data_IF_094600469238
#
_entry.id   IF_094600469238
#
_cell.length_a   1.000
_cell.length_b   1.000
_cell.length_c   1.000
_cell.angle_alpha   90.00
_cell.angle_beta   90.00
_cell.angle_gamma   90.00
#
_symmetry.space_group_name_H-M   'P 1'
#
loop_
_entity.id
_entity.type
_entity.pdbx_description
1 polymer ?
#
# COMPACT_ATOMS: atom_id res chain seq x y z
N UNK A 1 6.21 -12.81 18.25
CA UNK A 1 5.32 -11.49 18.87
C UNK A 1 5.36 -11.62 20.63
N UNK A 2 6.23 -10.73 20.96
CA UNK A 2 6.60 -10.37 22.14
C UNK A 2 4.98 -9.94 23.43
N UNK A 3 5.10 -10.86 24.11
CA UNK A 3 4.16 -11.46 25.25
C UNK A 3 4.02 -10.05 26.10
N UNK A 4 3.16 -8.83 25.67
CA UNK A 4 2.85 -7.48 26.11
C UNK A 4 3.78 -6.48 26.37
N UNK A 5 5.19 -7.14 26.22
CA UNK A 5 6.65 -5.98 26.44
C UNK A 5 6.38 -5.33 25.39
N UNK A 6 7.11 -3.94 25.41
CA UNK A 6 7.56 -2.76 24.57
C UNK A 6 8.55 -3.47 24.28
N UNK A 7 8.95 -3.40 22.51
CA UNK A 7 10.30 -3.82 22.53
C UNK A 7 11.15 -2.89 22.66
N UNK A 8 12.51 -3.40 22.87
CA UNK A 8 13.83 -2.12 22.60
C UNK A 8 14.34 -1.77 21.36
N UNK A 9 14.79 -0.70 20.85
CA UNK A 9 14.98 -0.69 19.31
C UNK A 9 16.04 -1.55 19.35
N UNK A 10 16.94 -2.01 19.83
CA UNK A 10 17.79 -2.76 19.91
C UNK A 10 17.20 -4.63 19.11
N UNK A 11 16.50 -4.92 20.09
CA UNK A 11 15.54 -5.89 19.38
C UNK A 11 14.71 -6.08 18.21
N UNK A 12 14.10 -4.94 17.95
CA UNK A 12 13.68 -4.54 16.54
C UNK A 12 14.96 -4.51 15.35
N UNK A 13 16.00 -3.93 15.55
CA UNK A 13 17.09 -4.05 14.63
C UNK A 13 17.63 -5.01 14.81
N UNK A 14 18.26 -6.30 15.80
CA UNK A 14 18.53 -7.28 15.54
C UNK A 14 17.58 -8.54 14.60
N UNK A 15 16.09 -8.47 15.14
CA UNK A 15 15.33 -9.07 14.26
C UNK A 15 15.11 -8.82 12.44
N UNK A 16 15.68 -7.17 12.42
CA UNK A 16 15.51 -6.68 10.83
C UNK A 16 16.71 -7.24 10.11
N UNK A 17 18.04 -7.33 11.23
CA UNK A 17 19.06 -8.07 10.59
C UNK A 17 18.87 -9.64 10.63
N UNK A 18 18.45 -9.94 11.42
CA UNK A 18 18.53 -11.48 11.04
C UNK A 18 17.42 -12.21 9.96
N UNK A 19 16.20 -11.28 9.73
CA UNK A 19 15.27 -11.40 8.74
C UNK A 19 15.88 -11.09 7.10
N UNK A 20 17.01 -10.12 7.06
CA UNK A 20 17.86 -9.04 5.75
C UNK A 20 18.63 -10.54 5.45
N UNK A 21 19.12 -11.31 6.54
CA UNK A 21 20.03 -12.34 6.47
C UNK A 21 19.66 -13.63 5.87
N UNK A 22 18.63 -13.92 6.85
CA UNK A 22 18.44 -15.15 6.33
C UNK A 22 16.78 -15.39 5.48
N UNK A 23 16.42 -14.22 5.28
CA UNK A 23 15.32 -14.22 3.71
C UNK A 23 15.64 -13.44 1.97
N UNK A 24 17.30 -13.14 2.69
CA UNK A 24 17.99 -12.78 1.43
C UNK A 24 17.91 -14.14 -0.34
N UNK A 25 17.69 -13.80 -1.23
CA UNK A 25 17.67 -14.26 -2.15
C UNK A 25 18.41 -14.04 -3.50
N UNK A 26 19.34 -14.54 -4.12
CA UNK A 26 19.84 -13.80 -5.52
C UNK A 26 18.53 -13.22 -6.75
N UNK A 27 17.16 -13.62 -6.60
CA UNK A 27 16.05 -13.10 -7.02
C UNK A 27 15.77 -12.01 -6.88
N UNK A 28 16.34 -10.77 -5.93
CA UNK A 28 15.73 -9.58 -5.55
C UNK A 28 16.49 -8.84 -6.70
N UNK A 29 15.94 -8.19 -7.01
CA UNK A 29 16.05 -7.37 -8.25
C UNK A 29 16.08 -5.73 -8.10
N UNK A 30 17.60 -5.17 -8.00
CA UNK A 30 17.76 -3.77 -8.27
C UNK A 30 17.69 -3.55 -9.26
N UNK A 31 16.48 -2.43 -9.83
CA UNK A 31 16.39 -1.64 -10.62
C UNK A 31 16.85 -0.29 -10.89
N UNK A 32 17.06 0.30 -9.38
CA UNK A 32 17.96 1.19 -9.09
C UNK A 32 19.79 0.94 -9.09
N UNK A 33 20.30 0.90 -10.67
CA UNK A 33 21.58 0.41 -10.72
C UNK A 33 22.71 0.93 -9.72
N UNK A 34 22.42 2.36 -8.95
CA UNK A 34 23.34 3.05 -8.22
C UNK A 34 23.25 2.08 -7.03
N UNK A 35 22.16 1.67 -6.55
CA UNK A 35 21.77 0.91 -4.56
C UNK A 35 22.43 -0.77 -4.84
N UNK A 36 22.91 -1.26 -4.12
CA UNK A 36 23.12 -2.32 -3.92
C UNK A 36 22.43 -3.29 -2.89
N UNK A 37 22.79 -4.12 -2.39
CA UNK A 37 22.34 -5.29 -1.05
C UNK A 37 22.77 -4.38 0.31
N UNK A 38 23.87 -4.34 0.30
CA UNK A 38 24.62 -3.56 1.27
C UNK A 38 24.36 -2.07 1.61
N UNK A 39 23.51 -1.03 0.32
CA UNK A 39 23.36 0.26 0.66
C UNK A 39 21.66 -0.05 0.85
N UNK A 40 20.76 -1.09 0.90
CA UNK A 40 19.78 -0.86 1.07
C UNK A 40 19.12 -1.50 2.67
N UNK A 41 20.33 -2.90 3.23
CA UNK A 41 20.04 -2.82 4.73
C UNK A 41 20.21 -1.87 5.90
N UNK A 42 21.22 -0.66 5.50
CA UNK A 42 20.92 0.39 6.30
C UNK A 42 19.89 1.12 6.21
N UNK A 43 19.44 1.41 5.19
CA UNK A 43 18.55 1.96 4.68
C UNK A 43 17.07 1.47 5.59
N UNK A 44 16.97 0.02 5.41
CA UNK A 44 15.41 -0.10 5.88
C UNK A 44 15.95 -0.19 7.61
N UNK A 45 17.38 -0.30 8.01
CA UNK A 45 17.08 -0.25 9.44
C UNK A 45 16.69 1.55 9.71
N UNK A 46 17.85 2.16 9.01
CA UNK A 46 17.11 3.99 9.10
C UNK A 46 15.49 4.28 9.12
N UNK A 47 14.89 3.40 8.01
CA UNK A 47 13.10 3.48 8.47
C UNK A 47 12.85 3.30 9.50
N UNK A 48 13.21 1.56 10.21
CA UNK A 48 12.53 1.36 11.07
C UNK A 48 13.11 2.26 12.80
N UNK A 49 14.02 2.92 12.74
CA UNK A 49 14.45 3.95 13.37
C UNK A 49 13.67 5.24 13.76
N UNK A 50 13.78 5.78 12.65
CA UNK A 50 12.88 6.60 12.24
C UNK A 50 11.20 6.36 12.99
N UNK A 51 10.66 5.40 12.12
CA UNK A 51 9.46 5.06 13.11
C UNK A 51 9.44 4.67 14.41
N UNK A 52 10.41 3.79 15.24
CA UNK A 52 10.45 3.60 16.45
C UNK A 52 10.44 4.99 17.15
N UNK A 53 11.80 5.77 17.02
CA UNK A 53 11.68 6.65 17.90
C UNK A 53 10.77 7.81 17.88
N UNK A 54 9.47 7.72 16.86
CA UNK A 54 8.62 8.65 16.03
C UNK A 54 7.00 7.97 17.29
N UNK A 55 7.24 6.97 17.04
CA UNK A 55 5.89 6.04 18.12
C UNK A 55 5.80 5.65 19.01
N UNK A 56 7.29 5.12 19.54
CA UNK A 56 7.78 4.41 20.48
C UNK A 56 7.22 5.35 22.16
N UNK A 57 6.05 4.75 23.01
CA UNK A 57 6.23 3.49 23.11
C UNK A 57 4.63 2.74 22.09
N UNK A 58 3.94 3.33 21.45
CA UNK A 58 2.96 2.66 20.73
C UNK A 58 2.01 2.45 21.45
N UNK A 59 1.48 3.24 21.70
CA UNK A 59 0.06 3.65 23.02
C UNK A 59 -0.91 4.20 21.87
N UNK A 60 -1.01 3.53 20.48
CA UNK A 60 -2.22 4.39 19.43
C UNK A 60 -3.29 3.08 19.59
N UNK A 61 -4.46 3.33 19.89
CA UNK A 61 -4.89 1.87 19.77
C UNK A 61 -5.72 1.48 18.57
N UNK A 62 -4.46 0.91 17.92
CA UNK A 62 -4.58 -0.27 16.84
C UNK A 62 -5.42 -1.51 17.37
N UNK A 63 -6.22 -1.98 16.67
CA UNK A 63 -7.19 -2.60 16.69
C UNK A 63 -6.86 -3.87 15.49
N UNK A 64 -6.22 -3.92 14.28
CA UNK A 64 -5.91 -4.95 13.72
C UNK A 64 -4.39 -4.55 12.89
N UNK A 65 -3.64 -5.08 12.28
CA UNK A 65 -2.46 -5.10 11.45
C UNK A 65 -2.86 -6.22 10.48
N UNK A 66 -1.97 -5.79 9.01
CA UNK A 66 -1.79 -6.72 7.88
C UNK A 66 -3.78 -7.12 7.62
N UNK A 67 -4.78 -6.25 8.04
CA UNK A 67 -5.98 -6.72 7.99
C UNK A 67 -6.68 -7.37 6.78
N UNK A 68 -7.38 -8.48 6.11
CA UNK A 68 -8.38 -8.87 5.20
C UNK A 68 -9.25 -7.62 5.20
N UNK A 69 -9.32 -7.09 4.35
CA UNK A 69 -11.10 -6.71 4.27
C UNK A 69 -11.75 -7.24 2.67
N UNK A 70 -12.57 -7.91 2.92
CA UNK A 70 -13.77 -8.12 1.92
C UNK A 70 -15.04 -7.87 2.00
N UNK A 71 -15.48 -7.40 0.32
CA UNK A 71 -16.43 -6.06 0.53
C UNK A 71 -17.09 -6.23 -0.91
N UNK A 72 -18.19 -5.38 -0.80
CA UNK A 72 -18.79 -5.42 -2.16
C UNK A 72 -19.26 -3.81 -2.39
N UNK A 73 -18.65 -3.63 -3.69
CA UNK A 73 -18.67 -1.58 -3.79
C UNK A 73 -20.29 -1.53 -3.89
N UNK A 74 -20.95 -0.61 -3.15
CA UNK A 74 -22.35 -0.27 -2.89
C UNK A 74 -23.12 -1.94 -2.60
N UNK A 75 -22.37 -2.94 -1.76
CA UNK A 75 -23.09 -3.77 -1.51
C UNK A 75 -23.87 -4.66 -2.75
N UNK A 76 -23.33 -4.36 -3.63
CA UNK A 76 -23.19 -5.30 -5.35
C UNK A 76 -22.27 -6.39 -5.09
N UNK A 77 -22.75 -7.84 -5.21
CA UNK A 77 -21.96 -9.09 -5.24
C UNK A 77 -21.27 -9.24 -6.86
N UNK A 78 -21.66 -8.14 -7.80
CA UNK A 78 -21.20 -8.36 -8.90
C UNK A 78 -19.87 -7.36 -8.75
N UNK A 79 -19.23 -6.70 -7.71
CA UNK A 79 -18.40 -6.61 -7.83
C UNK A 79 -17.42 -6.40 -6.12
N UNK A 80 -16.98 -7.88 -6.08
CA UNK A 80 -16.52 -7.82 -4.86
C UNK A 80 -14.79 -7.46 -4.49
N UNK A 81 -14.18 -7.25 -4.11
CA UNK A 81 -13.06 -6.20 -3.37
C UNK A 81 -12.62 -6.96 -2.25
N UNK A 82 -11.14 -7.48 -2.19
CA UNK A 82 -10.36 -8.02 -1.43
C UNK A 82 -9.05 -6.61 -1.45
N UNK A 83 -9.05 -6.62 -0.07
CA UNK A 83 -8.11 -5.84 0.43
C UNK A 83 -7.27 -6.37 1.74
N UNK A 84 -5.83 -5.89 1.93
CA UNK A 84 -5.22 -6.29 2.92
C UNK A 84 -4.21 -4.82 3.11
N UNK A 85 -5.23 -4.27 4.58
CA UNK A 85 -4.17 -3.10 5.23
C UNK A 85 -3.79 -3.35 6.35
N UNK A 86 -2.76 -2.45 6.09
CA UNK A 86 -1.27 -2.23 6.57
C UNK A 86 -1.90 -2.39 8.04
N UNK A 87 -2.39 -1.17 8.56
CA UNK A 87 -2.62 -0.59 9.79
C UNK A 87 -4.02 -0.20 10.72
N UNK A 88 -4.81 -0.74 10.95
CA UNK A 88 -6.00 0.16 11.59
C UNK A 88 -6.19 0.06 13.05
N UNK A 89 -6.56 1.55 12.87
CA UNK A 89 -7.00 2.06 14.39
C UNK A 89 -8.35 3.01 14.60
N UNK A 90 -8.99 2.30 16.01
CA UNK A 90 -9.91 2.92 16.42
C UNK A 90 -9.79 3.81 17.86
N UNK A 91 -10.42 5.32 17.28
CA UNK A 91 -10.01 6.00 18.62
C UNK A 91 -11.54 6.42 19.36
N UNK A 92 -12.79 5.16 19.16
CA UNK A 92 -14.08 5.14 19.43
C UNK A 92 -14.70 6.33 19.17
N UNK A 93 -16.32 6.34 19.04
CA UNK A 93 -17.07 7.16 18.61
C UNK A 93 -17.12 7.50 17.38
N UNK A 94 -16.95 6.25 16.50
CA UNK A 94 -16.92 6.59 14.87
C UNK A 94 -15.89 7.04 14.04
N UNK A 95 -14.96 7.76 15.18
CA UNK A 95 -13.10 8.22 14.64
C UNK A 95 -12.75 6.81 14.53
N UNK A 96 -11.91 6.58 12.54
CA UNK A 96 -10.84 5.14 12.67
C UNK A 96 -9.69 6.55 12.15
N UNK A 97 -9.12 5.56 11.74
CA UNK A 97 -7.30 5.97 11.09
C UNK A 97 -7.16 4.05 10.34
N UNK A 98 -6.97 4.83 8.86
CA UNK A 98 -6.58 3.58 7.92
C UNK A 98 -4.89 4.03 7.81
N UNK A 99 -3.71 3.23 8.31
CA UNK A 99 -2.70 3.74 8.03
C UNK A 99 -2.23 2.64 6.56
N UNK A 100 -1.09 2.96 5.93
CA UNK A 100 -0.32 2.80 4.91
C UNK A 100 0.98 2.91 4.86
N UNK A 101 1.92 2.26 4.87
CA UNK A 101 3.64 2.38 4.55
C UNK A 101 4.41 2.04 3.77
N UNK A 102 4.63 3.61 3.43
CA UNK A 102 5.78 3.58 2.06
C UNK A 102 6.95 3.74 1.92
N UNK A 103 8.14 2.94 1.29
CA UNK A 103 9.19 3.38 1.38
C UNK A 103 10.00 4.11 0.30
N UNK A 104 9.14 4.73 0.08
CA UNK A 104 9.22 5.64 -1.31
C UNK A 104 10.77 6.88 -1.30
N UNK A 105 11.64 7.20 -1.97
CA UNK A 105 12.70 8.19 -1.71
C UNK A 105 11.72 9.91 -1.41
N UNK A 106 10.35 9.84 -1.82
CA UNK A 106 9.61 10.63 -1.56
C UNK A 106 8.57 10.83 -0.87
N UNK A 107 7.97 11.58 -0.36
CA UNK A 107 6.82 11.64 -0.06
C UNK A 107 6.02 11.73 -0.69
N UNK A 108 4.45 11.30 -1.04
CA UNK A 108 3.29 12.74 -2.00
C UNK A 108 2.81 13.71 -1.42
N UNK A 109 2.71 14.23 -2.42
CA UNK A 109 2.03 15.65 -2.39
C UNK A 109 0.94 15.66 -1.93
N UNK A 110 0.07 16.61 -0.94
CA UNK A 110 -0.82 16.47 -0.78
C UNK A 110 -2.08 16.60 -1.44
N UNK A 111 -2.29 16.96 -2.65
CA UNK A 111 -3.19 16.88 -3.83
C UNK A 111 -3.18 15.76 -4.44
N UNK A 112 -1.89 14.90 -4.42
CA UNK A 112 -1.71 13.23 -5.01
C UNK A 112 -2.57 12.47 -3.42
N UNK A 113 -2.08 12.93 -2.70
CA UNK A 113 -3.06 11.72 -1.49
C UNK A 113 -4.53 12.80 -1.32
N UNK A 114 -4.98 13.39 -1.29
CA UNK A 114 -6.42 13.61 -1.61
C UNK A 114 -7.05 13.37 -2.89
N UNK A 115 -6.60 12.93 -3.92
CA UNK A 115 -6.75 11.93 -4.64
C UNK A 115 -6.62 10.46 -4.76
N UNK A 116 -5.78 9.92 -4.28
CA UNK A 116 -5.23 8.82 -3.72
C UNK A 116 -6.45 7.38 -3.58
N UNK A 117 -6.70 6.46 -4.40
CA UNK A 117 -7.85 5.58 -4.56
C UNK A 117 -7.27 4.32 -3.24
N UNK A 118 -6.24 4.25 -3.05
CA UNK A 118 -5.82 2.90 -2.06
C UNK A 118 -6.81 3.19 -0.81
N UNK A 119 -6.21 3.68 0.08
CA UNK A 119 -7.11 4.06 1.18
C UNK A 119 -8.41 4.26 1.38
N UNK A 120 -8.63 5.15 0.25
CA UNK A 120 -10.40 5.42 0.30
C UNK A 120 -10.99 4.38 -0.34
N UNK A 121 -11.00 3.42 -1.11
CA UNK A 121 -10.96 1.90 -1.20
C UNK A 121 -11.56 1.17 0.16
N UNK A 122 -10.42 1.37 0.77
CA UNK A 122 -10.38 0.59 2.38
C UNK A 122 -11.39 1.84 2.96
N UNK A 123 -11.39 2.67 3.06
CA UNK A 123 -12.65 3.53 4.00
C UNK A 123 -13.95 2.87 3.42
N UNK A 124 -14.33 2.61 1.78
CA UNK A 124 -15.51 2.15 1.81
C UNK A 124 -15.92 0.98 2.17
N UNK A 125 -14.96 -0.66 2.41
CA UNK A 125 -14.54 -1.46 2.87
C UNK A 125 -15.34 -1.32 4.47
N UNK A 126 -14.32 -0.38 5.46
CA UNK A 126 -14.79 -0.05 6.43
C UNK A 126 -16.13 0.23 6.88
N UNK A 127 -16.63 1.26 6.04
CA UNK A 127 -18.05 1.37 6.24
C UNK A 127 -19.33 0.74 6.29
N UNK A 128 -18.86 -0.67 5.16
CA UNK A 128 -19.55 -1.62 5.14
C UNK A 128 -19.31 -2.58 6.22
N UNK A 129 -18.25 -2.60 6.61
CA UNK A 129 -17.61 -4.25 7.80
C UNK A 129 -18.20 -3.24 9.05
N UNK A 130 -18.23 -2.37 9.36
CA UNK A 130 -18.07 -1.75 10.68
C UNK A 130 -19.56 -0.73 10.54
N UNK A 131 -20.24 -0.76 12.14
CA UNK A 131 -21.04 -0.16 12.92
C UNK A 131 -20.62 1.26 12.67
N UNK A 132 -21.21 2.39 12.76
CA UNK A 132 -20.74 3.77 13.55
C UNK A 132 -19.81 4.27 12.96
N UNK A 133 -19.04 3.96 11.62
CA UNK A 133 -18.18 5.06 11.14
C UNK A 133 -18.49 6.17 10.63
N UNK A 134 -18.01 7.07 11.34
CA UNK A 134 -17.96 8.29 10.62
C UNK A 134 -17.17 9.46 10.56
N UNK A 135 -16.24 9.30 11.12
CA UNK A 135 -15.03 9.82 10.85
C UNK A 135 -13.64 8.96 10.07
N UNK A 136 -12.81 9.21 9.01
CA UNK A 136 -12.04 7.94 8.96
C UNK A 136 -11.03 9.09 8.22
N UNK A 137 -9.75 9.16 8.63
CA UNK A 137 -8.85 9.62 8.46
C UNK A 137 -7.83 8.47 7.51
N UNK A 138 -6.93 8.73 6.46
CA UNK A 138 -6.22 8.25 5.58
C UNK A 138 -4.75 8.94 5.74
N UNK A 139 -4.07 7.54 6.23
CA UNK A 139 -2.51 8.22 6.97
C UNK A 139 -1.54 7.22 5.88
N UNK A 140 -0.99 8.11 5.09
CA UNK A 140 0.60 7.06 4.19
C UNK A 140 1.82 7.85 5.38
N UNK A 141 2.70 6.55 5.85
CA UNK A 141 3.73 6.54 6.64
C UNK A 141 4.79 6.59 5.31
N UNK A 142 5.38 7.66 5.19
CA UNK A 142 6.83 7.44 4.36
C UNK A 142 8.33 7.37 5.32
N UNK A 143 8.09 6.32 5.42
CA UNK A 143 9.59 5.80 6.47
C UNK A 143 10.43 5.99 6.24
N UNK A 144 10.84 5.85 4.94
CA UNK A 144 12.22 6.77 4.66
C UNK A 144 12.39 7.89 4.80
N UNK A 145 11.66 9.08 4.88
CA UNK A 145 11.87 10.52 4.85
C UNK A 145 10.91 10.90 6.24
N UNK A 146 10.52 9.96 7.16
CA UNK A 146 9.56 10.43 8.68
C UNK A 146 8.47 10.91 8.43
N UNK A 147 8.00 11.45 7.44
CA UNK A 147 6.92 12.27 7.17
C UNK A 147 5.59 11.48 6.90
N UNK A 148 4.44 12.19 6.99
CA UNK A 148 3.14 11.51 7.05
C UNK A 148 2.50 12.66 6.42
N UNK A 149 1.42 11.94 5.24
CA UNK A 149 0.38 12.65 4.76
C UNK A 149 -0.79 12.13 5.02
N UNK A 150 -1.85 12.90 5.42
CA UNK A 150 -3.08 12.44 6.06
C UNK A 150 -4.08 13.08 4.85
N UNK A 151 -4.90 12.33 4.81
CA UNK A 151 -6.11 12.82 4.05
C UNK A 151 -7.87 12.24 4.08
N UNK A 152 -9.00 12.89 3.97
CA UNK A 152 -10.04 12.54 4.20
C UNK A 152 -10.98 12.12 3.01
N UNK A 153 -11.66 11.48 3.06
CA UNK A 153 -13.02 11.35 1.77
C UNK A 153 -14.33 12.02 2.54
N UNK A 154 -15.14 12.63 1.72
CA UNK A 154 -16.55 13.15 1.98
C UNK A 154 -17.29 12.04 1.50
N UNK A 155 -18.32 11.68 1.72
CA UNK A 155 -19.54 10.62 0.86
C UNK A 155 -19.72 11.12 0.07
N UNK A 156 -19.70 11.86 -0.86
CA UNK A 156 -19.73 12.58 -2.40
C UNK A 156 -18.84 11.95 -3.01
N UNK A 157 -16.89 12.02 -2.69
CA UNK A 157 -16.03 11.68 -2.88
C UNK A 157 -15.73 9.87 -2.32
N UNK A 158 -16.40 9.07 -1.68
CA UNK A 158 -16.69 8.16 -1.80
C UNK A 158 -17.92 7.20 -2.70
N UNK A 159 -18.79 7.59 -3.05
CA UNK A 159 -19.48 7.50 -3.93
C UNK A 159 -18.81 7.88 -5.50
N UNK A 160 -18.19 8.97 -5.70
CA UNK A 160 -17.51 8.89 -6.86
C UNK A 160 -16.83 7.91 -7.30
N UNK A 161 -16.21 7.74 -5.91
CA UNK A 161 -15.06 6.64 -5.92
C UNK A 161 -15.31 5.28 -6.47
N UNK A 162 -16.55 4.61 -5.51
CA UNK A 162 -17.47 3.46 -5.68
C UNK A 162 -17.48 3.43 -7.22
N UNK A 163 -18.40 4.27 -8.17
CA UNK A 163 -18.45 4.21 -9.32
C UNK A 163 -18.00 4.31 -10.40
N UNK A 164 -16.43 5.26 -10.10
CA UNK A 164 -15.72 4.86 -11.19
C UNK A 164 -14.95 3.59 -11.33
N UNK A 165 -14.62 3.03 -9.57
CA UNK A 165 -14.19 1.57 -9.92
C UNK A 165 -15.23 0.75 -10.36
N UNK A 166 -16.52 0.41 -10.06
CA UNK A 166 -17.01 -0.29 -10.92
C UNK A 166 -17.05 -0.10 -12.81
N UNK A 167 -17.42 1.00 -12.92
CA UNK A 167 -17.12 1.05 -14.21
C UNK A 167 -16.07 0.72 -15.20
N UNK A 168 -14.84 0.76 -14.28
CA UNK A 168 -13.53 0.54 -14.49
C UNK A 168 -13.62 -1.12 -14.24
N UNK A 169 -13.89 -1.45 -13.34
CA UNK A 169 -13.99 -3.29 -13.47
C UNK A 169 -15.05 -3.58 -14.73
N UNK A 170 -16.51 -3.05 -15.10
CA UNK A 170 -17.45 -3.38 -15.75
C UNK A 170 -16.73 -2.89 -17.24
N UNK A 171 -15.87 -2.28 -18.04
CA UNK A 171 -14.95 -2.04 -18.77
C UNK A 171 -13.90 -3.03 -19.09
N UNK A 172 -13.03 -3.39 -18.14
CA UNK A 172 -12.11 -4.84 -17.93
C UNK A 172 -13.20 -6.11 -18.53
N UNK A 173 -14.19 -6.04 -17.32
CA UNK A 173 -14.89 -7.40 -18.09
C UNK A 173 -15.60 -7.92 -19.63
N UNK A 174 -15.77 -6.54 -20.31
CA UNK A 174 -16.28 -6.25 -21.46
C UNK A 174 -15.15 -5.99 -22.46
N UNK A 175 -13.91 -5.74 -22.17
CA UNK A 175 -12.52 -6.21 -23.15
C UNK A 175 -12.12 -7.40 -23.16
N UNK A 176 -12.49 -8.57 -21.52
CA UNK A 176 -12.36 -9.84 -21.71
C UNK A 176 -13.34 -10.18 -22.42
N UNK A 177 -14.41 -10.20 -22.50
CA UNK A 177 -16.16 -10.83 -23.27
C UNK A 177 -15.34 -10.72 -24.85
N UNK A 178 -15.07 -9.20 -25.31
CA UNK A 178 -15.08 -9.47 -26.39
C UNK A 178 -13.57 -9.64 -27.07
N UNK A 179 -12.92 -10.52 -26.50
CA UNK A 179 -11.24 -10.96 -26.84
C UNK A 179 -10.19 -10.32 -26.72
N UNK A 180 -10.82 -8.96 -26.21
CA UNK A 180 -9.63 -7.95 -25.92
C UNK A 180 -9.94 -6.99 -26.95
N UNK A 181 -8.01 -5.99 -27.50
CA UNK A 181 -7.42 -6.12 -26.93
C UNK A 181 -6.99 -5.14 -25.70
N UNK A 182 -6.26 -5.75 -24.66
CA UNK A 182 -6.12 -4.61 -23.73
C UNK A 182 -4.62 -3.64 -24.43
N UNK A 183 -4.68 -2.43 -24.81
CA UNK A 183 -3.93 -1.36 -25.76
C UNK A 183 -2.59 -1.20 -24.51
N UNK A 184 -1.92 -1.69 -25.05
CA UNK A 184 -0.41 -1.31 -24.04
C UNK A 184 -0.03 0.14 -24.10
N UNK A 185 0.31 0.77 -22.72
CA UNK A 185 0.29 1.82 -22.74
C UNK A 185 2.13 2.08 -22.35
N UNK A 186 2.89 2.37 -23.59
CA UNK A 186 4.36 2.27 -22.64
C UNK A 186 4.59 3.27 -21.75
N UNK A 187 5.31 3.32 -20.41
CA UNK A 187 5.59 4.20 -19.40
C UNK A 187 6.86 3.95 -19.07
N UNK A 188 7.66 4.50 -18.46
CA UNK A 188 8.64 4.09 -17.37
C UNK A 188 9.11 3.06 -16.72
N UNK A 189 7.58 2.61 -16.20
CA UNK A 189 7.51 1.18 -15.33
C UNK A 189 7.78 0.11 -16.05
N UNK A 190 7.81 0.14 -18.06
CA UNK A 190 8.22 -1.23 -18.20
C UNK A 190 9.16 -1.16 -18.16
N UNK A 191 10.45 -0.42 -17.82
CA UNK A 191 11.25 -1.13 -16.97
C UNK A 191 11.70 -1.81 -16.26
N UNK A 192 10.45 -2.46 -15.33
CA UNK A 192 10.31 -3.20 -14.22
C UNK A 192 9.17 -4.12 -14.64
N UNK A 193 8.47 -4.26 -16.14
CA UNK A 193 7.51 -5.25 -16.49
C UNK A 193 8.37 -6.81 -16.64
N UNK A 194 7.60 -7.62 -16.19
CA UNK A 194 8.04 -9.26 -16.15
C UNK A 194 7.78 -9.40 -17.44
N UNK A 195 6.10 -8.89 -18.08
CA UNK A 195 6.01 -9.68 -19.32
C UNK A 195 6.53 -8.76 -20.47
N UNK A 196 7.65 -8.54 -20.22
CA UNK A 196 8.68 -7.42 -21.95
C UNK A 196 8.28 -8.51 -22.79
N UNK A 197 8.81 -9.55 -22.74
CA UNK A 197 8.64 -10.29 -24.28
C UNK A 197 7.39 -10.81 -24.91
N UNK A 198 6.58 -10.72 -24.08
CA UNK A 198 5.25 -11.04 -24.58
C UNK A 198 4.39 -9.81 -24.86
N UNK A 199 5.45 -8.38 -24.65
CA UNK A 199 4.23 -7.47 -24.89
C UNK A 199 4.45 -6.92 -26.36
N UNK A 200 3.19 -6.33 -27.23
CA UNK A 200 3.61 -5.75 -28.43
C UNK A 200 4.22 -4.50 -28.79
N UNK A 201 3.90 -4.00 -27.75
CA UNK A 201 4.77 -2.59 -27.76
C UNK A 201 6.77 -2.78 -27.57
N UNK A 202 7.35 -3.95 -27.40
CA UNK A 202 8.42 -3.99 -27.19
C UNK A 202 8.78 -5.22 -28.48
N UNK A 203 9.93 -5.02 -28.89
CA UNK A 203 10.96 -5.36 -29.63
C UNK A 203 11.87 -6.11 -30.11
N UNK A 204 12.46 -6.11 -28.92
CA UNK A 204 14.12 -6.18 -27.94
C UNK A 204 13.83 -6.40 -27.15
N UNK A 205 15.00 -7.73 -26.65
CA UNK A 205 14.91 -7.72 -25.36
C UNK A 205 14.72 -7.11 -23.96
N UNK A 206 14.64 -7.28 -22.41
CA UNK A 206 14.59 -6.44 -21.85
C UNK A 206 15.64 -5.91 -21.68
N UNK A 207 16.47 -4.61 -21.16
CA UNK A 207 17.77 -4.43 -21.03
C UNK A 207 17.76 -4.31 -19.27
N UNK A 208 16.73 -4.44 -18.72
CA UNK A 208 16.88 -4.02 -17.20
C UNK A 208 16.60 -5.68 -16.35
N UNK A 209 15.99 -6.52 -16.60
CA UNK A 209 16.25 -7.47 -16.12
C UNK A 209 16.90 -8.64 -16.95
N UNK A 210 18.39 -8.97 -16.34
CA UNK A 210 19.17 -9.96 -16.73
C UNK A 210 18.81 -11.35 -16.62
#
# INVERSE_FOLDING_TARGET
>A
VLNGSIPTFDAVSDCYNDLWDTKWHDQIVFVNRYMRRDEYRPLGEKCLSWYFRKYHPFSEPVVGVEEVLEFNLGGDENYPIKGILDRLQNHGEGKWEIHDYKTSKRRMSQAAADKDRQLALYHLGLKQLKSDVEDVRLVWHFVRTGDTVESRRDDAQLQMLENETKQKIDTIRETVANGGPFRTVQTPLCNWCYYWEECPAKSTNNPFVK
#
